data_IF_628823763313
#
_entry.id   IF_628823763313
#
_cell.length_a   1.000
_cell.length_b   1.000
_cell.length_c   1.000
_cell.angle_alpha   90.00
_cell.angle_beta   90.00
_cell.angle_gamma   90.00
#
_symmetry.space_group_name_H-M   'P 1'
#
loop_
_entity.id
_entity.type
_entity.pdbx_description
1 polymer ?
#
# COMPACT_ATOMS: atom_id res chain seq x y z
N UNK A 1 6.91 -18.86 5.48
CA UNK A 1 7.24 -20.14 6.07
C UNK A 1 5.93 -20.97 6.54
N UNK A 2 5.06 -20.25 7.46
CA UNK A 2 3.86 -20.69 8.07
C UNK A 2 2.82 -21.05 6.84
N UNK A 3 2.45 -19.88 6.08
CA UNK A 3 1.51 -20.56 4.89
C UNK A 3 1.53 -21.59 4.30
N UNK A 4 3.22 -21.53 3.94
CA UNK A 4 3.58 -23.21 3.13
C UNK A 4 3.39 -24.40 3.98
N UNK A 5 3.49 -24.02 5.37
CA UNK A 5 3.49 -25.51 5.80
C UNK A 5 2.19 -25.36 6.35
N UNK A 6 1.16 -24.58 6.03
CA UNK A 6 -0.38 -24.96 6.56
C UNK A 6 -0.70 -24.76 7.87
N UNK A 7 0.07 -23.98 8.40
CA UNK A 7 0.14 -23.70 9.90
C UNK A 7 -0.71 -22.84 10.41
N UNK A 8 -2.53 -22.85 10.70
CA UNK A 8 -2.90 -21.61 11.15
C UNK A 8 -2.91 -20.26 11.92
N UNK A 9 -2.84 -19.18 11.75
CA UNK A 9 -2.83 -17.50 12.01
C UNK A 9 -3.91 -16.93 11.86
N UNK A 10 -4.38 -16.05 12.17
CA UNK A 10 -5.32 -15.37 12.53
C UNK A 10 -5.07 -13.75 11.49
N UNK A 11 -3.90 -13.55 12.21
CA UNK A 11 -3.16 -12.02 11.62
C UNK A 11 -1.50 -12.07 11.82
N UNK A 12 -0.82 -11.28 10.90
CA UNK A 12 0.23 -10.75 11.42
C UNK A 12 0.49 -9.44 12.15
N UNK A 13 1.17 -9.44 13.25
CA UNK A 13 1.99 -8.35 13.77
C UNK A 13 3.16 -7.74 13.16
N UNK A 14 3.14 -6.88 12.78
CA UNK A 14 4.75 -6.04 12.21
C UNK A 14 5.09 -4.62 12.88
N UNK A 15 6.45 -4.36 13.27
CA UNK A 15 6.88 -2.76 13.88
C UNK A 15 6.76 -1.85 12.74
N UNK A 16 6.93 -1.18 13.09
CA UNK A 16 7.03 0.52 12.30
C UNK A 16 8.15 0.39 11.30
N UNK A 17 9.15 -0.38 11.21
CA UNK A 17 9.72 -0.18 9.84
C UNK A 17 9.49 -0.98 9.28
N UNK A 18 8.46 -1.98 9.16
CA UNK A 18 7.81 -2.71 8.38
C UNK A 18 6.31 -2.19 7.97
N UNK A 19 5.41 -1.63 8.97
CA UNK A 19 4.50 -1.16 8.58
C UNK A 19 4.44 0.26 8.07
N UNK A 20 5.65 0.34 7.79
CA UNK A 20 5.82 2.07 6.50
C UNK A 20 5.81 1.36 5.07
N UNK A 21 6.19 0.62 5.15
CA UNK A 21 6.30 0.10 3.89
C UNK A 21 4.63 -0.20 3.44
N UNK A 22 4.70 0.50 2.21
CA UNK A 22 2.99 -0.13 1.40
C UNK A 22 3.45 -1.11 0.51
N UNK A 23 4.50 -1.70 -0.11
CA UNK A 23 4.68 -2.60 -1.13
C UNK A 23 4.37 -4.18 -0.04
N UNK A 24 4.74 -4.06 1.25
CA UNK A 24 4.56 -5.09 2.19
C UNK A 24 3.18 -5.18 1.93
N UNK A 25 2.22 -3.92 3.17
CA UNK A 25 0.96 -4.11 3.32
C UNK A 25 0.29 -4.36 2.11
N UNK A 26 0.28 -4.28 0.95
CA UNK A 26 -0.36 -4.10 -0.05
C UNK A 26 -0.36 -6.36 -0.90
N UNK A 27 1.11 -6.25 -0.06
CA UNK A 27 1.31 -7.73 -0.57
C UNK A 27 0.46 -8.83 0.08
N UNK A 28 0.27 -8.28 1.52
CA UNK A 28 -0.57 -9.12 2.60
C UNK A 28 -1.88 -9.05 2.08
N UNK A 29 -1.99 -8.04 2.41
CA UNK A 29 -3.80 -7.83 1.74
C UNK A 29 -4.20 -8.47 0.46
N UNK A 30 -3.12 -8.55 -0.59
CA UNK A 30 -3.73 -9.08 -1.78
C UNK A 30 -3.44 -10.78 -1.76
N UNK A 31 -3.20 -11.12 0.04
CA UNK A 31 -3.10 -12.38 0.17
C UNK A 31 -4.08 -12.83 0.62
N UNK A 32 -4.98 -11.88 1.05
CA UNK A 32 -6.21 -12.47 1.76
C UNK A 32 -5.95 -12.41 3.32
N UNK A 33 -5.32 -11.50 3.68
CA UNK A 33 -4.31 -12.20 5.32
C UNK A 33 -4.66 -10.36 6.18
N UNK A 34 -5.13 -10.54 7.36
CA UNK A 34 -5.62 -9.11 8.37
C UNK A 34 -3.97 -9.02 8.80
N UNK A 35 -3.76 -8.10 8.65
CA UNK A 35 -2.32 -7.92 9.75
C UNK A 35 -2.38 -6.88 10.36
N UNK A 36 -1.89 -5.99 11.27
CA UNK A 36 -1.60 -4.84 12.77
C UNK A 36 -0.57 -4.61 12.19
N UNK A 37 0.14 -3.35 12.12
CA UNK A 37 1.34 -2.40 11.76
C UNK A 37 0.89 -1.37 12.47
N UNK A 38 2.22 -0.92 12.89
CA UNK A 38 2.81 0.35 13.84
C UNK A 38 3.36 1.67 12.37
N UNK A 39 3.21 2.42 12.48
CA UNK A 39 3.48 3.30 11.75
C UNK A 39 4.37 4.54 12.40
N UNK A 40 4.88 4.77 11.90
CA UNK A 40 5.57 6.09 12.25
C UNK A 40 4.51 7.73 12.29
N UNK A 41 4.80 8.17 13.53
CA UNK A 41 3.93 8.89 13.70
C UNK A 41 3.86 10.17 12.56
N UNK A 42 4.63 10.22 12.06
CA UNK A 42 4.99 11.20 10.46
C UNK A 42 4.44 10.42 9.29
N UNK A 43 3.96 9.36 9.03
CA UNK A 43 2.99 9.02 8.49
C UNK A 43 1.98 9.43 7.34
N UNK A 44 2.23 9.61 6.54
CA UNK A 44 1.19 10.48 5.89
C UNK A 44 -0.07 9.02 5.40
N UNK A 45 -1.67 8.95 5.64
CA UNK A 45 -2.13 8.43 5.85
C UNK A 45 -3.57 9.26 5.18
N UNK A 46 -4.32 8.33 4.12
CA UNK A 46 -5.19 8.36 3.69
C UNK A 46 -6.45 8.57 4.84
N UNK A 47 -7.40 9.29 4.95
CA UNK A 47 -8.63 9.39 5.71
C UNK A 47 -9.61 8.74 5.32
N UNK A 48 -9.45 8.55 3.79
CA UNK A 48 -10.69 8.05 3.03
C UNK A 48 -9.93 7.39 1.89
N UNK A 49 -10.34 6.63 1.14
CA UNK A 49 -9.86 5.57 0.19
C UNK A 49 -9.51 6.96 -1.05
N UNK A 50 -8.37 6.58 -1.45
CA UNK A 50 -8.12 8.15 -2.43
C UNK A 50 -8.32 7.72 -3.71
N UNK A 51 -8.75 8.04 -4.64
CA UNK A 51 -8.91 7.60 -6.19
C UNK A 51 -7.42 7.08 -6.80
N UNK A 52 -7.99 6.09 -7.33
CA UNK A 52 -6.42 5.11 -8.21
C UNK A 52 -6.80 4.66 -9.58
N UNK A 53 -6.18 5.02 -10.72
CA UNK A 53 -5.93 4.77 -11.88
C UNK A 53 -4.83 5.02 -12.63
N UNK A 54 -4.74 4.80 -13.91
CA UNK A 54 -3.48 5.29 -14.38
C UNK A 54 -3.49 6.49 -15.14
N UNK A 55 -2.87 7.56 -14.62
CA UNK A 55 -2.12 8.71 -14.95
C UNK A 55 -2.46 9.11 -16.37
N UNK A 56 -3.57 10.71 -16.20
CA UNK A 56 -3.35 10.66 -17.87
C UNK A 56 -1.87 10.98 -18.66
N UNK A 57 -1.93 10.71 -19.95
CA UNK A 57 -0.45 11.11 -20.06
C UNK A 57 -0.06 12.45 -20.45
N UNK A 58 1.19 12.92 -19.54
CA UNK A 58 1.67 13.97 -20.08
C UNK A 58 2.43 14.60 -21.63
N UNK A 59 1.58 15.70 -22.13
CA UNK A 59 2.18 16.30 -23.50
C UNK A 59 3.93 15.80 -23.33
N UNK A 60 4.30 15.13 -24.51
CA UNK A 60 5.53 15.15 -24.89
C UNK A 60 5.65 14.07 -25.34
N UNK A 61 7.61 13.63 -25.05
CA UNK A 61 7.81 12.53 -25.71
C UNK A 61 7.98 11.85 -23.98
N UNK A 62 7.42 10.19 -24.66
CA UNK A 62 7.98 9.29 -23.17
C UNK A 62 7.09 7.87 -23.29
N UNK A 63 7.24 7.03 -22.41
CA UNK A 63 5.96 6.04 -22.67
C UNK A 63 4.72 6.20 -21.40
N UNK A 64 3.67 5.84 -22.42
CA UNK A 64 2.16 5.94 -22.22
C UNK A 64 2.29 5.58 -20.71
N UNK A 65 1.77 5.98 -19.53
CA UNK A 65 1.63 5.45 -18.32
C UNK A 65 0.73 4.04 -18.28
N UNK A 66 1.36 2.98 -17.48
CA UNK A 66 0.76 2.43 -17.58
C UNK A 66 0.35 1.38 -16.39
N UNK A 67 0.89 1.94 -15.38
CA UNK A 67 1.11 1.56 -13.91
C UNK A 67 -0.37 2.44 -12.86
N UNK A 68 -0.97 2.63 -12.07
CA UNK A 68 -1.97 2.69 -11.39
C UNK A 68 -1.12 3.61 -10.44
N UNK A 69 -1.67 4.99 -10.22
CA UNK A 69 -1.13 5.90 -9.37
C UNK A 69 -2.69 6.57 -8.73
N UNK A 70 -2.18 6.78 -7.16
CA UNK A 70 -3.20 7.80 -7.06
C UNK A 70 -3.13 8.90 -7.59
N UNK A 71 -4.44 9.61 -8.05
CA UNK A 71 -4.82 10.67 -8.78
C UNK A 71 -5.13 11.79 -8.46
N UNK A 72 -5.61 12.15 -7.03
CA UNK A 72 -5.60 13.00 -5.65
C UNK A 72 -4.17 13.13 -5.81
N UNK A 73 -4.56 14.96 -5.03
CA UNK A 73 -2.86 15.37 -4.19
C UNK A 73 -3.59 14.88 -2.59
N UNK A 74 -2.21 14.66 -2.20
CA UNK A 74 -2.28 14.70 -0.82
C UNK A 74 -2.72 16.07 -0.42
N UNK A 75 -3.43 16.04 0.73
CA UNK A 75 -4.13 17.17 1.54
C UNK A 75 -2.73 17.82 2.31
N UNK A 76 -2.62 19.47 2.19
CA UNK A 76 -1.55 20.08 2.62
C UNK A 76 -1.72 19.93 3.90
N UNK A 77 -0.81 20.03 4.99
CA UNK A 77 -0.64 20.04 6.82
C UNK A 77 -0.67 21.46 7.01
#
# INVERSE_FOLDING_TARGET
HAQKKKIPFSWVGMDCAYGRDSWLRNKIEGQGIVYIADIPCNLQVWLKEPKVGVPKRKNGRGRNPTRKQVLEQPLPF
#
